data_IF_331984124698
#
_entry.id   IF_331984124698
#
_cell.length_a   1.000
_cell.length_b   1.000
_cell.length_c   1.000
_cell.angle_alpha   90.00
_cell.angle_beta   90.00
_cell.angle_gamma   90.00
#
_symmetry.space_group_name_H-M   'P 1'
#
loop_
_entity.id
_entity.type
_entity.pdbx_description
1 polymer ?
#
# COMPACT_ATOMS: atom_id res chain seq x y z
N UNK A 1 1.66 12.54 -25.50
CA UNK A 1 1.33 14.14 -25.12
C UNK A 1 0.73 15.13 -26.03
N UNK A 2 -0.42 15.29 -25.69
CA UNK A 2 -1.56 16.36 -26.18
C UNK A 2 -0.53 18.15 -26.06
N UNK A 3 -0.96 18.89 -27.34
CA UNK A 3 -0.54 19.73 -27.53
C UNK A 3 -1.78 20.87 -27.18
N UNK A 4 -1.90 21.28 -25.84
CA UNK A 4 -2.93 22.07 -25.33
C UNK A 4 -2.69 23.91 -25.95
N UNK A 5 -3.66 24.21 -26.94
CA UNK A 5 -3.97 25.38 -27.51
C UNK A 5 -4.29 26.64 -25.63
N UNK A 6 -3.04 27.15 -25.12
CA UNK A 6 -3.68 28.07 -23.98
C UNK A 6 -3.65 29.40 -24.89
N UNK A 7 -4.70 29.10 -24.82
CA UNK A 7 -5.20 31.05 -25.18
C UNK A 7 -4.79 31.82 -24.55
N UNK A 8 -4.12 33.14 -25.21
CA UNK A 8 -3.47 33.85 -24.22
C UNK A 8 -4.36 35.05 -23.62
N UNK A 9 -4.44 34.59 -21.64
CA UNK A 9 -5.05 35.48 -21.21
C UNK A 9 -4.80 36.87 -20.96
N UNK A 10 -5.35 37.84 -21.44
CA UNK A 10 -5.12 39.34 -21.57
C UNK A 10 -5.75 39.59 -19.42
N UNK A 11 -4.96 38.96 -19.09
CA UNK A 11 -5.20 39.49 -17.49
C UNK A 11 -5.13 41.51 -17.67
N UNK A 12 -6.16 42.12 -17.57
CA UNK A 12 -5.39 43.19 -17.33
C UNK A 12 -5.73 43.94 -15.86
N UNK A 13 -4.69 44.14 -15.68
CA UNK A 13 -4.60 44.81 -13.86
C UNK A 13 -5.05 43.95 -12.98
N UNK A 14 -4.50 43.05 -12.23
CA UNK A 14 -5.12 42.62 -10.99
C UNK A 14 -4.45 43.92 -10.22
N UNK A 15 -5.12 44.36 -9.14
CA UNK A 15 -5.07 45.11 -8.10
C UNK A 15 -4.24 44.02 -7.16
N UNK A 16 -3.21 44.25 -6.98
CA UNK A 16 -1.73 43.42 -6.02
C UNK A 16 -1.90 44.21 -4.59
N UNK A 17 -2.79 42.95 -3.68
CA UNK A 17 -2.66 43.51 -2.47
C UNK A 17 -1.02 44.13 -1.41
N UNK A 18 -1.12 44.69 -0.38
CA UNK A 18 -0.23 45.25 -0.06
C UNK A 18 0.61 44.00 0.80
N UNK A 19 2.00 43.72 0.35
CA UNK A 19 2.80 42.10 0.52
C UNK A 19 3.19 41.59 -0.46
N UNK A 20 2.20 41.70 -1.67
CA UNK A 20 2.74 40.78 -3.00
C UNK A 20 3.88 41.25 -3.90
N UNK A 21 4.93 40.60 -4.54
CA UNK A 21 6.10 40.96 -4.97
C UNK A 21 5.28 40.54 -6.17
N UNK A 22 5.47 41.25 -7.01
CA UNK A 22 5.24 41.06 -9.06
C UNK A 22 6.70 40.79 -9.73
N UNK A 23 6.36 39.87 -9.59
CA UNK A 23 8.04 39.58 -10.95
C UNK A 23 7.51 39.44 -12.08
N UNK A 24 7.84 40.78 -12.91
CA UNK A 24 7.48 40.61 -14.32
C UNK A 24 8.69 39.57 -15.07
N UNK A 25 8.10 38.42 -15.26
CA UNK A 25 9.26 37.36 -16.25
C UNK A 25 9.16 38.04 -17.36
N UNK A 26 10.29 38.47 -17.71
CA UNK A 26 9.98 39.38 -19.29
C UNK A 26 9.66 38.33 -20.34
N UNK A 27 8.56 38.49 -20.52
CA UNK A 27 8.22 37.64 -22.29
C UNK A 27 9.40 37.71 -23.37
N UNK A 28 10.30 37.01 -23.29
CA UNK A 28 11.26 36.43 -24.49
C UNK A 28 10.05 36.16 -25.27
N UNK A 29 9.98 36.82 -26.48
CA UNK A 29 9.32 37.00 -27.98
C UNK A 29 10.11 35.54 -27.98
N UNK A 30 9.27 34.30 -27.90
CA UNK A 30 9.16 32.82 -28.49
C UNK A 30 9.15 32.65 -30.07
N UNK A 31 10.26 33.04 -30.53
CA UNK A 31 9.97 33.23 -32.20
C UNK A 31 8.99 31.60 -31.99
N UNK A 32 8.05 31.58 -32.60
CA UNK A 32 7.20 30.21 -32.61
C UNK A 32 7.70 29.29 -33.49
N UNK A 33 9.38 28.80 -33.52
CA UNK A 33 8.98 27.72 -34.35
C UNK A 33 7.69 27.21 -35.14
N UNK A 34 7.61 26.99 -36.56
CA UNK A 34 6.68 26.21 -36.86
C UNK A 34 7.16 24.85 -35.73
N UNK A 35 5.85 24.56 -34.95
CA UNK A 35 6.36 23.18 -34.39
C UNK A 35 5.66 22.29 -35.47
N UNK A 36 6.12 21.40 -35.85
CA UNK A 36 5.75 20.06 -36.29
C UNK A 36 4.52 19.62 -35.75
N UNK A 37 3.08 19.76 -35.95
CA UNK A 37 2.35 18.83 -35.44
C UNK A 37 2.68 17.51 -35.06
N UNK A 38 3.08 17.44 -34.44
CA UNK A 38 3.08 15.95 -33.76
C UNK A 38 1.45 15.21 -33.14
N UNK A 39 1.38 13.82 -33.97
CA UNK A 39 0.19 13.45 -33.83
C UNK A 39 0.16 12.91 -32.84
N UNK A 40 -1.06 12.97 -31.43
CA UNK A 40 -0.88 12.36 -30.81
C UNK A 40 -0.62 11.09 -30.89
N UNK A 41 0.47 10.09 -29.84
CA UNK A 41 0.33 8.90 -29.94
C UNK A 41 -0.46 8.49 -28.42
N UNK A 42 -1.79 8.08 -28.69
CA UNK A 42 -2.86 7.41 -27.40
C UNK A 42 -2.51 6.15 -26.97
N UNK A 43 -1.88 6.09 -26.10
CA UNK A 43 -1.41 4.97 -25.51
C UNK A 43 -3.07 4.50 -25.63
N UNK A 44 -2.85 2.74 -25.38
CA UNK A 44 -4.38 2.12 -25.68
C UNK A 44 -4.60 1.84 -24.09
N UNK A 45 -6.10 1.67 -24.04
CA UNK A 45 -6.70 1.68 -22.59
C UNK A 45 -6.29 0.39 -22.22
N UNK A 46 -5.83 0.45 -20.84
CA UNK A 46 -5.60 -0.97 -20.18
C UNK A 46 -6.67 -1.58 -19.68
N UNK A 47 -6.85 -3.06 -19.39
CA UNK A 47 -8.37 -3.77 -18.51
C UNK A 47 -8.06 -2.92 -17.34
N UNK A 48 -9.23 -3.01 -16.88
CA UNK A 48 -9.90 -2.08 -15.52
C UNK A 48 -8.92 -3.10 -14.43
N UNK A 49 -8.60 -3.79 -14.21
CA UNK A 49 -8.33 -4.62 -13.29
C UNK A 49 -6.18 -3.84 -13.28
N UNK A 50 -6.14 -4.13 -14.43
CA UNK A 50 -4.59 -3.25 -14.71
C UNK A 50 -4.41 -1.98 -14.22
N UNK A 51 -5.42 -1.19 -14.64
CA UNK A 51 -5.44 0.32 -14.06
C UNK A 51 -5.73 0.51 -12.61
N UNK A 52 -6.45 -0.19 -12.19
CA UNK A 52 -6.52 -0.24 -11.01
C UNK A 52 -4.97 -0.96 -9.98
N UNK A 53 -4.86 -2.46 -10.41
CA UNK A 53 -3.43 -2.59 -10.07
C UNK A 53 -2.34 -1.43 -10.02
N UNK A 54 -2.56 -0.75 -11.27
CA UNK A 54 -0.73 0.40 -11.32
C UNK A 54 -1.21 1.68 -10.26
N UNK A 55 -2.19 1.78 -10.62
CA UNK A 55 -3.03 3.01 -9.85
C UNK A 55 -2.51 2.67 -8.16
N UNK A 56 -2.84 1.43 -7.05
CA UNK A 56 -2.20 1.14 -6.05
C UNK A 56 -1.02 0.88 -5.78
N UNK A 57 -0.23 0.18 -7.30
CA UNK A 57 1.16 0.27 -7.25
C UNK A 57 1.87 1.43 -7.24
N UNK A 58 0.86 2.54 -8.16
CA UNK A 58 2.03 3.67 -7.67
C UNK A 58 2.05 4.65 -7.05
N UNK A 59 0.52 4.66 -5.91
CA UNK A 59 0.38 5.31 -5.21
C UNK A 59 1.31 4.97 -3.96
N UNK A 60 1.50 3.19 -3.64
CA UNK A 60 2.62 2.64 -2.38
C UNK A 60 3.48 3.35 -2.90
N UNK A 61 4.15 3.33 -4.28
CA UNK A 61 5.55 4.04 -4.75
C UNK A 61 6.15 5.14 -4.18
N UNK A 62 4.93 5.75 -4.65
CA UNK A 62 4.94 7.34 -4.34
C UNK A 62 5.02 7.85 -2.80
N UNK A 63 4.36 6.72 -2.43
CA UNK A 63 4.22 7.40 -0.57
C UNK A 63 5.26 6.35 -0.30
N UNK A 64 6.12 5.27 -0.65
CA UNK A 64 7.27 4.99 0.41
C UNK A 64 8.72 6.01 0.05
N UNK A 65 8.42 6.00 -1.49
CA UNK A 65 9.91 6.91 -1.72
C UNK A 65 9.58 8.89 -1.05
N UNK A 66 8.64 9.07 -1.29
CA UNK A 66 8.32 10.65 -1.22
C UNK A 66 8.86 10.78 0.50
N UNK A 67 8.00 9.75 1.23
CA UNK A 67 8.22 9.88 2.56
C UNK A 67 9.53 9.54 3.42
N UNK A 68 10.47 8.80 2.24
CA UNK A 68 12.03 8.17 2.69
C UNK A 68 12.04 7.06 3.08
N UNK A 69 11.19 6.44 2.95
CA UNK A 69 11.23 5.18 4.10
C UNK A 69 12.07 4.01 2.95
N UNK A 70 12.70 3.14 3.33
CA UNK A 70 13.61 2.35 1.94
C UNK A 70 12.99 0.84 2.45
N UNK A 71 11.74 0.68 2.97
CA UNK A 71 11.56 -0.68 3.15
C UNK A 71 10.11 -0.44 3.27
N UNK A 72 9.15 -1.44 3.69
CA UNK A 72 8.14 -1.67 4.20
C UNK A 72 7.74 -3.08 4.69
N UNK A 73 7.20 -3.43 6.15
CA UNK A 73 7.28 -4.62 7.28
C UNK A 73 5.30 -4.62 7.03
N UNK A 74 4.90 -5.72 6.66
CA UNK A 74 2.99 -5.72 7.25
C UNK A 74 3.53 -7.56 7.72
N UNK A 75 2.14 -7.43 7.93
CA UNK A 75 1.89 -9.15 8.95
C UNK A 75 1.46 -9.99 7.65
N UNK A 76 1.74 -11.26 7.76
CA UNK A 76 1.46 -11.99 6.46
C UNK A 76 0.76 -12.92 7.37
N UNK A 77 -0.73 -13.22 7.08
CA UNK A 77 -2.27 -14.19 7.96
C UNK A 77 -2.18 -15.17 7.13
N UNK A 78 -1.72 -15.78 5.90
CA UNK A 78 -2.39 -16.81 5.50
C UNK A 78 -3.68 -16.02 4.66
N UNK A 79 -4.36 -14.78 4.92
CA UNK A 79 -5.22 -14.37 4.44
C UNK A 79 -4.95 -13.80 2.69
N UNK A 80 -5.79 -13.45 2.17
CA UNK A 80 -6.23 -12.89 1.04
C UNK A 80 -6.32 -11.58 0.78
N UNK A 81 -6.24 -10.43 2.06
CA UNK A 81 -5.58 -9.19 1.98
C UNK A 81 -4.67 -9.08 2.00
N UNK A 82 -3.64 -9.67 3.25
CA UNK A 82 -2.39 -9.93 3.24
C UNK A 82 -1.12 -10.31 2.28
N UNK A 83 -1.87 -11.17 1.61
CA UNK A 83 -0.97 -11.83 0.38
C UNK A 83 -1.30 -10.78 -1.22
N UNK A 84 -2.88 -9.75 -1.29
CA UNK A 84 -2.54 -9.13 -2.18
C UNK A 84 -1.64 -7.89 -1.96
N UNK A 85 -1.59 -7.11 -0.32
CA UNK A 85 -0.66 -6.11 0.13
C UNK A 85 0.90 -6.14 -0.18
N UNK A 86 1.01 -7.70 0.15
CA UNK A 86 2.65 -7.85 0.15
C UNK A 86 3.18 -8.25 -1.41
N UNK A 87 2.44 -8.80 -2.49
CA UNK A 87 1.99 -8.37 -3.76
C UNK A 87 2.25 -6.94 -4.54
N UNK A 88 1.53 -6.30 -3.81
CA UNK A 88 1.42 -5.09 -4.55
C UNK A 88 3.38 -4.11 -3.95
N UNK A 89 3.44 -4.83 -2.46
CA UNK A 89 4.41 -3.74 -2.15
C UNK A 89 5.67 -4.65 -2.95
N UNK A 90 5.25 -5.40 -3.44
CA UNK A 90 6.80 -6.22 -4.05
C UNK A 90 6.84 -5.40 -5.64
N UNK A 91 5.25 -5.39 -6.65
CA UNK A 91 5.43 -4.57 -7.57
C UNK A 91 5.69 -3.42 -7.98
N UNK A 92 5.71 -2.12 -6.46
CA UNK A 92 5.82 -0.95 -6.48
C UNK A 92 7.67 -1.11 -5.66
N UNK A 93 7.97 -1.54 -5.07
CA UNK A 93 9.32 -1.28 -4.56
C UNK A 93 10.43 -2.30 -4.86
N UNK A 94 9.97 -3.50 -5.53
CA UNK A 94 10.92 -4.73 -5.61
C UNK A 94 11.20 -5.67 -4.19
N UNK A 95 11.17 -7.02 -4.26
CA UNK A 95 10.95 -7.63 -3.06
C UNK A 95 11.94 -7.49 -1.87
N UNK A 96 13.22 -7.27 -2.36
CA UNK A 96 14.17 -6.96 -1.58
C UNK A 96 14.36 -5.90 -0.28
N UNK A 97 13.10 -5.14 -0.58
CA UNK A 97 12.44 -3.98 0.33
C UNK A 97 11.69 -4.48 0.86
N UNK A 98 10.59 -5.60 1.18
CA UNK A 98 9.50 -6.13 1.56
C UNK A 98 9.34 -7.13 2.81
N UNK A 99 9.03 -6.74 3.88
CA UNK A 99 8.95 -8.00 4.56
C UNK A 99 8.02 -8.14 5.47
N UNK A 100 8.00 -9.47 5.31
CA UNK A 100 7.18 -10.17 6.45
C UNK A 100 7.16 -11.17 7.68
N UNK A 101 5.99 -10.66 8.54
CA UNK A 101 6.40 -11.48 9.72
C UNK A 101 5.02 -11.77 9.80
N UNK A 102 5.10 -13.57 9.86
CA UNK A 102 4.38 -14.44 10.61
C UNK A 102 4.08 -14.59 11.83
N UNK A 103 2.61 -14.06 12.06
CA UNK A 103 2.42 -14.31 13.61
C UNK A 103 1.51 -14.80 14.46
N UNK A 104 1.78 -16.07 14.28
CA UNK A 104 0.93 -17.20 15.01
C UNK A 104 0.49 -16.80 16.29
N UNK A 105 -0.76 -17.01 16.83
CA UNK A 105 -1.23 -17.90 17.92
C UNK A 105 -1.29 -18.97 18.52
N UNK A 106 -1.99 -19.37 19.56
CA UNK A 106 -1.99 -20.95 19.53
C UNK A 106 -3.06 -21.58 18.81
N UNK A 107 -4.01 -21.05 18.08
CA UNK A 107 -4.88 -20.92 18.04
C UNK A 107 -4.71 -21.23 15.85
N UNK A 108 -3.83 -21.10 15.57
CA UNK A 108 -2.99 -20.36 14.25
C UNK A 108 -3.30 -22.19 13.44
N UNK A 109 -4.22 -22.15 12.57
CA UNK A 109 -3.80 -23.23 11.58
C UNK A 109 -2.44 -23.77 11.14
N UNK A 110 -1.90 -24.83 10.89
CA UNK A 110 -1.12 -25.26 9.99
C UNK A 110 -1.04 -24.64 8.64
N UNK A 111 -2.21 -24.80 8.11
CA UNK A 111 -2.20 -24.12 7.11
C UNK A 111 -2.26 -22.85 6.43
N UNK A 112 -2.04 -22.07 7.94
CA UNK A 112 -2.14 -20.33 7.65
C UNK A 112 -0.63 -19.60 7.87
N UNK A 113 -0.08 -20.99 8.52
CA UNK A 113 1.83 -20.61 8.48
C UNK A 113 2.13 -21.37 6.72
N UNK A 114 1.59 -22.46 6.42
CA UNK A 114 2.59 -22.87 4.78
C UNK A 114 1.69 -22.02 3.50
N UNK A 115 0.81 -21.50 3.73
CA UNK A 115 0.69 -20.26 3.14
C UNK A 115 1.64 -19.00 3.26
N UNK A 116 1.42 -18.35 4.14
CA UNK A 116 2.48 -17.32 4.32
C UNK A 116 4.19 -17.18 4.20
N UNK A 117 4.57 -19.09 4.25
CA UNK A 117 5.84 -19.29 3.92
C UNK A 117 5.92 -19.84 2.26
N UNK A 118 4.63 -20.02 1.67
CA UNK A 118 4.16 -20.00 0.47
C UNK A 118 4.60 -19.37 -0.43
N UNK A 119 3.72 -17.79 -0.07
CA UNK A 119 3.70 -16.90 -0.60
C UNK A 119 4.89 -15.95 -0.47
N UNK A 120 5.29 -16.03 0.80
CA UNK A 120 6.98 -15.17 0.63
C UNK A 120 8.04 -15.89 0.13
N UNK A 121 8.00 -17.35 -0.50
CA UNK A 121 9.18 -18.01 -1.51
C UNK A 121 8.26 -17.51 -2.67
N UNK A 122 7.13 -17.51 -3.02
CA UNK A 122 6.81 -17.44 -4.28
C UNK A 122 7.20 -15.49 -4.59
N UNK A 123 7.28 -14.75 -3.70
CA UNK A 123 7.28 -13.31 -3.52
C UNK A 123 8.54 -12.52 -3.87
N UNK A 124 9.30 -13.77 -3.11
CA UNK A 124 11.26 -13.93 -3.43
C UNK A 124 11.10 -12.69 -2.27
N UNK A 125 10.12 -12.34 -0.90
CA UNK A 125 10.31 -12.01 0.02
C UNK A 125 11.05 -12.64 1.32
N UNK A 126 11.64 -11.23 2.38
CA UNK A 126 12.18 -12.05 3.71
C UNK A 126 10.79 -11.92 5.29
N UNK A 127 10.61 -13.66 5.12
CA UNK A 127 9.64 -13.79 6.16
C UNK A 127 10.36 -14.24 7.77
N UNK A 128 9.51 -13.60 8.19
CA UNK A 128 10.26 -13.71 10.26
C UNK A 128 8.96 -14.11 10.41
N UNK A 129 8.74 -14.95 11.53
CA UNK A 129 7.79 -15.84 12.63
C UNK A 129 8.20 -15.26 13.90
N UNK A 130 7.23 -14.34 14.48
CA UNK A 130 6.98 -13.90 15.67
C UNK A 130 5.51 -14.29 16.72
N UNK A 131 5.84 -15.21 17.27
CA UNK A 131 4.99 -15.77 17.77
C UNK A 131 4.40 -15.01 18.80
N UNK A 132 2.79 -14.77 19.24
CA UNK A 132 2.01 -14.14 19.59
C UNK A 132 1.99 -14.09 21.36
N UNK A 133 1.98 -15.73 21.54
CA UNK A 133 1.42 -16.16 22.96
C UNK A 133 2.70 -15.65 24.00
N UNK A 134 3.16 -15.75 23.79
CA UNK A 134 4.48 -15.20 25.48
C UNK A 134 4.27 -13.87 25.71
N UNK A 135 3.49 -12.71 24.47
CA UNK A 135 2.89 -11.46 24.70
C UNK A 135 1.20 -11.11 25.28
N UNK A 136 0.67 -12.48 25.02
CA UNK A 136 -0.58 -12.19 25.04
C UNK A 136 -0.93 -12.79 26.64
N UNK A 137 -0.80 -14.02 27.00
CA UNK A 137 -0.95 -14.69 27.97
C UNK A 137 -0.77 -13.91 29.30
N UNK A 138 0.68 -12.89 29.41
CA UNK A 138 0.28 -12.69 30.57
C UNK A 138 -0.31 -11.28 30.84
N UNK A 139 -0.98 -10.55 29.67
CA UNK A 139 -1.95 -9.91 29.90
C UNK A 139 -3.50 -10.19 29.86
N UNK A 140 -3.54 -10.98 29.19
CA UNK A 140 -5.04 -11.61 29.66
C UNK A 140 -5.22 -12.75 30.80
N UNK A 141 -4.06 -12.87 30.87
CA UNK A 141 -4.00 -13.61 32.47
C UNK A 141 -4.41 -12.41 33.56
N UNK A 142 -3.67 -11.30 33.23
CA UNK A 142 -3.39 -10.75 34.62
C UNK A 142 -4.73 -9.27 34.16
N UNK A 143 -5.39 -9.41 32.91
CA UNK A 143 -6.95 -8.87 33.15
C UNK A 143 -7.92 -9.23 32.89
N UNK A 144 -7.84 -11.17 32.93
CA UNK A 144 -8.94 -11.76 33.32
C UNK A 144 -9.71 -11.78 31.87
N UNK A 145 -8.95 -11.51 30.80
CA UNK A 145 -10.14 -11.04 29.29
C UNK A 145 -10.35 -12.77 28.73
N UNK A 146 -11.45 -12.40 28.08
CA UNK A 146 -12.18 -13.46 27.50
C UNK A 146 -12.77 -13.14 26.14
N UNK A 147 -13.57 -14.10 25.15
CA UNK A 147 -14.47 -13.69 24.11
C UNK A 147 -13.64 -12.58 23.56
N UNK A 148 -14.49 -11.42 22.88
CA UNK A 148 -13.89 -10.14 21.93
C UNK A 148 -12.74 -9.71 22.53
N UNK A 149 -12.77 -9.44 23.91
CA UNK A 149 -11.34 -8.71 24.89
C UNK A 149 -10.53 -9.35 24.28
N UNK A 150 -10.16 -10.72 24.72
CA UNK A 150 -8.93 -11.94 24.19
C UNK A 150 -8.29 -11.56 22.63
N UNK A 151 -9.74 -11.81 21.58
CA UNK A 151 -9.42 -11.59 20.29
C UNK A 151 -8.26 -10.07 19.81
N UNK A 152 -9.14 -9.29 20.66
CA UNK A 152 -8.82 -8.09 20.46
C UNK A 152 -7.43 -7.82 20.84
N UNK A 153 -6.93 -8.48 22.06
CA UNK A 153 -5.82 -8.21 22.60
C UNK A 153 -4.68 -8.92 21.24
N UNK A 154 -4.84 -10.14 21.48
CA UNK A 154 -4.17 -10.55 20.08
C UNK A 154 -4.13 -9.55 18.77
N UNK A 155 -5.04 -9.49 18.38
CA UNK A 155 -4.75 -8.19 16.86
C UNK A 155 -4.29 -6.78 17.65
N UNK A 156 -4.14 -6.77 18.85
CA UNK A 156 -2.98 -5.37 19.34
C UNK A 156 -1.58 -5.85 19.88
N UNK A 157 -1.45 -7.09 20.07
CA UNK A 157 -0.03 -7.31 20.15
C UNK A 157 0.64 -7.61 18.25
N UNK A 158 -0.08 -7.76 17.62
CA UNK A 158 0.25 -8.05 16.18
C UNK A 158 0.93 -6.61 16.30
N UNK A 159 0.30 -5.86 16.58
CA UNK A 159 0.10 -4.34 16.16
C UNK A 159 1.45 -3.67 16.75
N UNK A 160 1.43 -3.86 17.98
CA UNK A 160 2.88 -3.65 19.05
C UNK A 160 4.04 -4.47 18.37
N UNK A 161 4.13 -5.44 17.82
CA UNK A 161 5.31 -6.03 16.96
C UNK A 161 5.62 -5.46 16.21
N UNK A 162 4.48 -5.77 15.08
CA UNK A 162 4.97 -4.75 13.52
C UNK A 162 5.85 -3.07 13.96
N UNK A 163 4.87 -2.60 15.25
CA UNK A 163 5.99 -1.10 15.18
C UNK A 163 6.87 -0.91 16.10
N UNK A 164 7.07 -2.11 16.61
CA UNK A 164 8.46 -2.00 17.43
C UNK A 164 9.78 -2.70 16.15
N UNK A 165 9.30 -3.24 15.62
CA UNK A 165 10.38 -4.06 14.26
C UNK A 165 10.50 -2.74 13.34
N UNK A 166 9.05 -2.05 13.11
CA UNK A 166 9.05 -0.82 12.35
C UNK A 166 10.36 0.52 12.63
N UNK A 167 10.04 0.64 14.37
CA UNK A 167 11.30 1.27 15.06
C UNK A 167 12.53 0.85 15.28
N UNK A 168 12.92 -0.41 15.38
CA UNK A 168 13.93 -1.26 15.33
C UNK A 168 14.53 -0.68 14.11
N UNK A 169 13.73 -1.05 13.17
CA UNK A 169 14.80 -1.58 11.58
C UNK A 169 14.71 -0.44 10.63
N UNK A 170 13.20 0.27 10.63
CA UNK A 170 12.93 1.91 10.12
C UNK A 170 12.26 1.40 9.13
N UNK A 171 11.59 0.70 9.01
CA UNK A 171 10.31 -0.28 7.81
C UNK A 171 8.62 0.67 8.02
N UNK A 172 8.50 1.33 7.18
CA UNK A 172 6.92 1.77 7.22
C UNK A 172 6.09 0.45 6.71
N UNK A 173 5.10 0.18 8.20
CA UNK A 173 3.99 -0.96 8.43
C UNK A 173 2.95 -0.39 7.32
N UNK A 174 3.09 -1.89 6.38
CA UNK A 174 1.44 -1.70 5.87
C UNK A 174 0.35 -2.37 6.73
N UNK A 175 -0.81 -1.50 6.37
CA UNK A 175 -2.13 -2.59 7.39
C UNK A 175 -2.99 -2.89 5.94
N UNK A 176 -3.42 -3.88 6.06
CA UNK A 176 -3.87 -4.91 5.50
C UNK A 176 -6.03 -5.17 5.48
N UNK A 177 -6.13 -4.43 6.01
CA UNK A 177 -7.38 -3.67 6.31
C UNK A 177 -7.89 -3.51 4.66
N UNK A 178 -9.18 -3.98 4.31
CA UNK A 178 -9.72 -3.67 3.05
C UNK A 178 -11.02 -2.64 3.16
N UNK A 179 -11.85 -2.09 2.55
CA UNK A 179 -13.14 -1.39 2.12
C UNK A 179 -14.22 -1.95 3.08
N UNK A 180 -14.43 -3.15 2.84
CA UNK A 180 -15.62 -3.72 3.05
C UNK A 180 -15.57 -4.02 4.85
N UNK A 181 -14.51 -4.34 5.49
CA UNK A 181 -14.14 -4.23 6.99
C UNK A 181 -14.34 -2.86 7.59
N UNK A 182 -13.58 -1.69 6.82
CA UNK A 182 -13.63 -0.70 7.64
C UNK A 182 -15.07 -0.17 7.34
N UNK A 183 -15.90 -0.65 6.38
CA UNK A 183 -16.73 -0.14 6.55
C UNK A 183 -18.45 -0.63 7.18
N UNK A 184 -18.06 -1.93 8.07
CA UNK A 184 -18.79 -2.64 8.72
C UNK A 184 -18.15 -2.35 10.13
N UNK A 185 -17.25 -1.98 10.42
CA UNK A 185 -16.43 -2.29 11.53
C UNK A 185 -15.65 -2.68 11.82
N UNK A 186 -15.62 -4.04 11.17
CA UNK A 186 -15.02 -5.57 11.68
C UNK A 186 -13.14 -4.87 11.81
N UNK A 187 -12.35 -4.38 12.43
CA UNK A 187 -11.37 -3.75 12.59
C UNK A 187 -10.99 -3.56 14.10
N UNK A 188 -10.00 -3.82 14.76
CA UNK A 188 -9.23 -3.85 15.82
C UNK A 188 -8.44 -2.39 16.03
N UNK A 189 -8.97 -1.36 16.51
CA UNK A 189 -8.23 0.02 16.55
C UNK A 189 -7.22 -0.41 17.45
N UNK A 190 -5.89 0.30 16.85
CA UNK A 190 -4.53 0.12 17.72
C UNK A 190 -4.02 -1.73 17.34
N UNK A 191 -4.80 -2.50 16.56
CA UNK A 191 -4.78 -3.69 15.99
C UNK A 191 -4.08 -3.94 14.60
N UNK A 192 -5.24 -4.56 13.94
CA UNK A 192 -5.14 -4.99 12.69
C UNK A 192 -4.96 -3.68 11.87
N UNK A 193 -5.21 -2.88 12.64
CA UNK A 193 -5.52 -1.17 11.68
C UNK A 193 -4.61 -0.62 11.81
N UNK A 194 -3.39 -1.04 12.39
CA UNK A 194 -2.10 -0.59 12.51
C UNK A 194 -1.51 -0.36 11.55
N UNK A 195 -0.32 0.85 11.25
CA UNK A 195 0.40 1.27 10.36
C UNK A 195 -0.18 2.72 9.49
N UNK A 196 1.36 2.78 8.56
CA UNK A 196 1.60 4.56 8.11
C UNK A 196 0.76 4.28 6.90
N UNK A 197 0.24 3.10 5.98
CA UNK A 197 -0.28 3.02 4.51
C UNK A 197 -0.48 1.87 4.21
N UNK A 198 -2.19 1.98 4.08
CA UNK A 198 -3.31 1.07 3.53
C UNK A 198 -3.34 0.76 2.07
N UNK A 199 -3.15 -0.28 1.84
CA UNK A 199 -2.52 0.00 0.35
C UNK A 199 -4.04 -0.31 -0.45
N UNK A 200 -5.13 -1.80 0.03
CA UNK A 200 -6.42 -1.83 -0.17
C UNK A 200 -7.69 -1.29 0.70
N UNK A 201 -7.22 -0.33 1.73
CA UNK A 201 -8.63 0.38 2.16
C UNK A 201 -9.82 1.16 1.66
N UNK A 202 -9.54 1.49 -0.16
CA UNK A 202 -10.42 1.89 -0.49
C UNK A 202 -11.16 0.69 -1.52
N UNK A 203 -10.29 -0.29 -1.63
CA UNK A 203 -10.75 -1.78 -2.26
C UNK A 203 -11.67 -2.53 -1.78
N UNK A 204 -12.94 -2.59 -2.04
CA UNK A 204 -13.54 -3.93 -1.65
C UNK A 204 -13.40 -5.36 -1.52
N UNK A 205 -13.59 -6.04 -0.45
CA UNK A 205 -13.31 -7.68 -0.59
C UNK A 205 -13.51 -8.30 -1.59
N UNK A 206 -14.66 -8.16 -2.60
CA UNK A 206 -14.71 -8.70 -3.80
C UNK A 206 -14.06 -8.23 -4.86
N UNK A 207 -13.21 -7.37 -4.89
CA UNK A 207 -12.56 -6.57 -5.84
C UNK A 207 -10.84 -7.20 -5.29
N UNK A 208 -10.62 -7.14 -4.18
CA UNK A 208 -9.71 -7.78 -3.71
C UNK A 208 -9.10 -9.34 -4.54
N UNK A 209 -10.64 -9.78 -4.30
CA UNK A 209 -10.46 -11.65 -5.11
C UNK A 209 -10.33 -11.50 -6.60
N UNK A 210 -10.91 -10.60 -6.79
CA UNK A 210 -10.59 -9.92 -8.38
C UNK A 210 -8.97 -10.09 -8.84
N UNK A 211 -8.39 -9.05 -7.53
CA UNK A 211 -7.38 -8.20 -8.61
C UNK A 211 -5.92 -9.30 -8.02
N UNK A 212 -6.73 -10.22 -7.06
CA UNK A 212 -5.52 -11.64 -6.65
C UNK A 212 -5.66 -12.51 -7.89
N UNK A 213 -6.98 -12.72 -8.59
CA UNK A 213 -7.06 -13.54 -9.33
C UNK A 213 -6.30 -12.84 -11.08
N UNK A 214 -6.57 -11.71 -11.16
CA UNK A 214 -6.01 -11.20 -12.72
C UNK A 214 -4.29 -10.87 -12.03
N UNK A 215 -3.88 -10.69 -10.84
CA UNK A 215 -2.14 -10.85 -11.26
C UNK A 215 -1.64 -12.01 -10.93
N UNK A 216 -2.07 -13.27 -10.69
CA UNK A 216 -1.78 -14.49 -11.06
C UNK A 216 -2.05 -14.76 -12.12
N UNK A 217 -3.06 -14.24 -13.09
CA UNK A 217 -2.80 -14.65 -14.42
C UNK A 217 -1.98 -13.53 -15.08
N UNK A 218 -1.97 -12.41 -14.74
CA UNK A 218 -0.66 -11.46 -14.94
C UNK A 218 1.00 -11.86 -15.23
N UNK A 219 1.19 -12.48 -13.70
CA UNK A 219 2.25 -13.09 -13.33
C UNK A 219 2.33 -14.71 -14.00
N UNK A 220 1.85 -15.43 -14.56
CA UNK A 220 1.79 -15.86 -15.54
C UNK A 220 1.91 -15.93 -16.60
N UNK A 221 1.66 -15.66 -17.30
CA UNK A 221 2.00 -14.54 -18.57
C UNK A 221 2.94 -13.81 -19.23
N UNK A 222 3.53 -13.20 -18.45
CA UNK A 222 4.72 -12.62 -17.64
C UNK A 222 6.04 -13.57 -17.47
N UNK A 223 5.43 -15.38 -17.06
CA UNK A 223 6.67 -16.15 -17.02
C UNK A 223 7.37 -15.77 -15.44
N UNK A 224 6.72 -15.05 -14.58
CA UNK A 224 7.02 -14.31 -12.97
C UNK A 224 6.84 -15.43 -12.07
N UNK A 225 5.74 -16.37 -12.29
CA UNK A 225 5.43 -17.61 -11.58
C UNK A 225 5.00 -18.93 -12.28
#
# INVERSE_FOLDING_TARGET
LVDIDVKESTTHGAQVGPGVVVVEAGAGNPQLSTRTKVAPDIAPQLEINEQIWDALVLGMRDYVEKNGFTSVILGLSGGIDSAVCAALAVDAIGPDRVFGVSMPSNYSSDHSRSDADDLAERLGIDIRTEAIAPLVEPVESQLELDGIAAENLQARIRGIILMGLSNAEGHLVLTTGNKTEIAVGYSTIYGDSVGGFAPIRDVPKTLVWELARWRNEHARKKGLI
#
